data_IF_041987469782
#
_entry.id   IF_041987469782
#
_cell.length_a   1.000
_cell.length_b   1.000
_cell.length_c   1.000
_cell.angle_alpha   90.00
_cell.angle_beta   90.00
_cell.angle_gamma   90.00
#
_symmetry.space_group_name_H-M   'P 1'
#
loop_
_entity.id
_entity.type
_entity.pdbx_description
1 polymer ?
#
# COMPACT_ATOMS: atom_id res chain seq x y z
N UNK A 1 -19.00 -8.29 37.35
CA UNK A 1 -18.45 -9.75 36.30
C UNK A 1 -19.25 -9.45 35.18
N UNK A 2 -21.16 -8.49 34.69
CA UNK A 2 -21.27 -8.50 33.45
C UNK A 2 -20.77 -7.79 32.70
N UNK A 3 -19.52 -6.62 33.02
CA UNK A 3 -18.73 -6.09 32.38
C UNK A 3 -17.65 -7.12 31.83
N UNK A 4 -17.46 -7.49 32.72
CA UNK A 4 -15.37 -9.00 32.09
C UNK A 4 -16.32 -9.48 31.09
N UNK A 5 -17.54 -10.18 31.39
CA UNK A 5 -17.94 -11.16 30.68
C UNK A 5 -18.41 -10.27 28.78
N UNK A 6 -19.00 -9.55 28.84
CA UNK A 6 -18.99 -8.48 27.97
C UNK A 6 -17.44 -8.25 26.94
N UNK A 7 -16.71 -7.87 27.52
CA UNK A 7 -15.37 -7.99 27.13
C UNK A 7 -14.76 -9.56 26.72
N UNK A 8 -14.95 -10.61 27.33
CA UNK A 8 -14.40 -11.90 27.19
C UNK A 8 -15.21 -12.09 26.00
N UNK A 9 -16.24 -11.99 25.68
CA UNK A 9 -17.23 -12.45 24.52
C UNK A 9 -16.86 -11.90 23.15
N UNK A 10 -16.63 -10.39 23.66
CA UNK A 10 -15.81 -9.41 21.91
C UNK A 10 -14.61 -9.72 21.71
N UNK A 11 -14.07 -10.04 22.97
CA UNK A 11 -12.57 -10.88 22.50
C UNK A 11 -12.48 -12.46 21.71
N UNK A 12 -13.57 -13.07 22.16
CA UNK A 12 -13.62 -14.59 21.87
C UNK A 12 -14.02 -13.94 20.29
N UNK A 13 -15.35 -13.70 19.80
CA UNK A 13 -15.90 -13.13 18.58
C UNK A 13 -14.64 -12.45 17.85
N UNK A 14 -14.02 -11.54 17.89
CA UNK A 14 -13.00 -11.11 17.29
C UNK A 14 -11.88 -12.44 17.23
N UNK A 15 -11.36 -13.26 17.91
CA UNK A 15 -10.35 -14.05 17.83
C UNK A 15 -11.15 -15.28 16.89
N UNK A 16 -12.43 -15.50 16.72
CA UNK A 16 -12.95 -16.29 15.58
C UNK A 16 -13.08 -15.94 14.52
N UNK A 17 -13.08 -14.44 14.47
CA UNK A 17 -13.11 -14.10 13.02
C UNK A 17 -12.14 -14.13 12.34
N UNK A 18 -11.09 -13.29 13.18
CA UNK A 18 -9.81 -13.44 12.92
C UNK A 18 -8.94 -15.05 12.70
N UNK A 19 -9.45 -16.27 12.88
CA UNK A 19 -9.06 -17.28 12.83
C UNK A 19 -9.82 -17.92 11.76
N UNK A 20 -10.94 -17.22 10.70
CA UNK A 20 -11.33 -17.45 9.80
C UNK A 20 -10.71 -16.94 8.59
N UNK A 21 -10.73 -15.72 9.35
CA UNK A 21 -9.74 -14.88 8.16
C UNK A 21 -8.06 -15.53 7.41
N UNK A 22 -7.63 -15.89 8.71
CA UNK A 22 -6.58 -17.10 8.46
C UNK A 22 -6.70 -18.45 7.54
N UNK A 23 -7.31 -18.81 7.69
CA UNK A 23 -7.60 -20.16 6.38
C UNK A 23 -6.95 -19.90 5.53
N UNK A 24 -7.29 -19.14 4.92
CA UNK A 24 -7.43 -18.87 3.52
C UNK A 24 -5.76 -19.15 3.29
N UNK A 25 -5.11 -18.05 3.78
CA UNK A 25 -3.79 -17.36 4.13
C UNK A 25 -2.75 -19.28 4.67
N UNK A 26 -3.19 -18.98 5.36
CA UNK A 26 -2.67 -20.38 6.09
C UNK A 26 -2.54 -21.63 5.04
N UNK A 27 -3.66 -21.80 4.59
CA UNK A 27 -3.72 -22.67 3.40
C UNK A 27 -3.07 -22.68 2.15
N UNK A 28 -2.65 -21.35 1.69
CA UNK A 28 -1.77 -20.74 0.64
C UNK A 28 -0.24 -20.91 1.31
N UNK A 29 -0.49 -20.95 2.30
CA UNK A 29 1.18 -21.10 2.94
C UNK A 29 1.23 -22.94 3.00
N UNK A 30 0.32 -23.23 3.67
CA UNK A 30 0.52 -25.04 3.19
C UNK A 30 0.86 -25.84 1.89
N UNK A 31 0.17 -25.12 0.91
CA UNK A 31 -0.16 -25.57 0.10
C UNK A 31 1.05 -24.86 -1.04
N UNK A 32 1.93 -23.73 -0.82
CA UNK A 32 3.19 -23.56 -1.55
C UNK A 32 4.16 -24.84 -1.10
N UNK A 33 3.88 -25.85 -0.05
CA UNK A 33 4.82 -26.73 0.22
C UNK A 33 4.96 -27.83 -0.63
N UNK A 34 3.62 -27.53 -1.06
CA UNK A 34 2.82 -28.93 -1.77
C UNK A 34 4.30 -29.56 -3.25
N UNK A 35 4.52 -31.13 -3.40
CA UNK A 35 4.32 -31.20 -4.47
C UNK A 35 3.80 -31.36 -5.78
N UNK A 36 2.52 -31.23 -5.83
CA UNK A 36 1.53 -31.18 -6.41
C UNK A 36 2.03 -29.65 -7.58
N UNK A 37 1.53 -30.49 -9.23
CA UNK A 37 1.89 -28.90 -10.30
C UNK A 37 0.88 -28.44 -10.55
N UNK A 38 -0.80 -28.85 -10.05
CA UNK A 38 -1.70 -28.38 -10.25
C UNK A 38 -2.47 -26.92 -9.36
N UNK A 39 -3.28 -26.12 -9.80
CA UNK A 39 -3.72 -24.85 -9.21
C UNK A 39 -5.14 -25.42 -8.46
N UNK A 40 -5.34 -26.49 -9.11
CA UNK A 40 -6.96 -27.04 -7.68
C UNK A 40 -5.90 -28.40 -7.21
N UNK A 41 -5.79 -27.73 -5.66
CA UNK A 41 -5.45 -29.02 -4.92
C UNK A 41 -7.04 -29.54 -4.38
N UNK A 42 -7.23 -30.79 -4.05
CA UNK A 42 -8.37 -31.88 -3.67
C UNK A 42 -8.15 -31.86 -1.91
N UNK A 43 -6.97 -31.47 -1.62
CA UNK A 43 -6.13 -31.94 0.19
C UNK A 43 -6.40 -30.17 0.45
N UNK A 44 -6.40 -30.51 1.76
CA UNK A 44 -6.21 -29.26 2.32
C UNK A 44 -5.07 -28.63 2.60
N UNK A 45 -4.22 -29.96 3.49
CA UNK A 45 -2.73 -30.60 3.62
C UNK A 45 -2.26 -31.34 2.58
N UNK A 46 -1.16 -31.10 1.86
CA UNK A 46 -0.25 -31.85 0.90
C UNK A 46 -0.09 -33.12 1.24
N UNK A 47 -0.37 -34.30 0.53
CA UNK A 47 0.08 -35.29 0.97
C UNK A 47 1.04 -35.94 0.44
N UNK A 48 2.28 -35.14 -0.34
CA UNK A 48 4.10 -35.07 0.20
C UNK A 48 4.52 -33.64 0.09
N UNK A 49 5.04 -33.49 1.10
CA UNK A 49 5.67 -31.99 0.86
C UNK A 49 6.85 -31.80 0.42
N UNK A 50 6.95 -30.48 -0.16
CA UNK A 50 8.43 -30.75 -1.29
C UNK A 50 8.73 -29.03 -1.22
N UNK A 51 10.03 -28.53 -1.42
CA UNK A 51 10.21 -27.30 -1.40
C UNK A 51 10.64 -26.46 -3.51
N UNK A 52 10.22 -28.16 -3.80
CA UNK A 52 9.64 -27.67 -5.36
C UNK A 52 9.76 -26.64 -5.80
N UNK A 53 8.44 -25.76 -6.07
CA UNK A 53 8.17 -24.47 -5.79
C UNK A 53 8.76 -23.62 -5.98
N UNK A 54 9.61 -23.61 -4.87
CA UNK A 54 10.30 -22.28 -4.74
C UNK A 54 11.72 -22.44 -4.85
N UNK A 55 12.17 -23.71 -5.46
CA UNK A 55 13.29 -23.94 -6.32
C UNK A 55 12.87 -23.53 -7.57
N UNK A 56 12.15 -24.09 -7.90
CA UNK A 56 11.38 -23.67 -9.54
C UNK A 56 11.23 -22.17 -9.50
N UNK A 57 10.53 -21.44 -8.77
CA UNK A 57 10.65 -19.78 -8.65
C UNK A 57 11.49 -18.86 -8.57
N UNK A 58 12.67 -19.63 -7.90
CA UNK A 58 13.70 -18.97 -7.68
C UNK A 58 15.02 -19.09 -8.55
N UNK A 59 15.09 -20.26 -8.81
CA UNK A 59 16.11 -21.02 -9.43
C UNK A 59 15.90 -21.39 -10.78
N UNK A 60 14.64 -21.58 -11.19
CA UNK A 60 14.73 -21.91 -12.50
C UNK A 60 13.51 -21.41 -13.11
N UNK A 61 14.19 -19.56 -13.40
CA UNK A 61 12.87 -18.91 -13.77
C UNK A 61 12.55 -19.20 -15.57
N UNK A 62 11.71 -19.33 -15.80
CA UNK A 62 11.01 -19.33 -17.05
C UNK A 62 11.16 -18.79 -18.01
N UNK A 63 11.20 -18.71 -19.08
CA UNK A 63 11.30 -17.38 -20.06
C UNK A 63 9.96 -16.37 -20.04
N UNK A 64 9.18 -16.92 -19.55
CA UNK A 64 7.50 -16.22 -19.68
C UNK A 64 7.34 -15.73 -18.03
N UNK A 65 8.07 -16.42 -16.78
CA UNK A 65 7.73 -15.86 -15.44
C UNK A 65 9.00 -15.80 -14.88
N UNK A 66 9.49 -14.79 -14.80
CA UNK A 66 10.68 -14.45 -14.02
C UNK A 66 10.93 -13.97 -13.08
N UNK A 67 10.21 -14.46 -11.51
CA UNK A 67 9.67 -14.34 -10.63
C UNK A 67 11.33 -13.11 -9.81
N UNK A 68 12.31 -13.58 -9.76
CA UNK A 68 13.44 -12.79 -8.87
C UNK A 68 13.41 -11.11 -9.13
N UNK A 69 13.23 -11.56 -11.08
CA UNK A 69 12.98 -10.00 -11.75
C UNK A 69 11.34 -9.22 -11.24
N UNK A 70 11.02 -9.60 -11.27
CA UNK A 70 9.43 -9.40 -11.03
C UNK A 70 9.43 -8.92 -9.20
N UNK A 71 9.75 -9.31 -8.63
CA UNK A 71 9.98 -8.84 -7.33
C UNK A 71 10.86 -8.00 -6.94
N UNK A 72 12.49 -7.91 -7.31
CA UNK A 72 13.08 -7.22 -7.70
C UNK A 72 12.41 -6.00 -8.14
N UNK A 73 12.13 -5.74 -9.44
CA UNK A 73 11.32 -4.56 -9.69
C UNK A 73 10.26 -4.35 -9.07
N UNK A 74 9.37 -4.58 -8.37
CA UNK A 74 8.51 -4.14 -6.91
C UNK A 74 8.51 -3.80 -6.04
N UNK A 75 9.81 -4.52 -5.66
CA UNK A 75 10.71 -3.84 -4.59
C UNK A 75 11.17 -2.53 -4.85
N UNK A 76 12.30 -2.15 -6.06
CA UNK A 76 12.90 -0.98 -6.30
C UNK A 76 11.73 -0.25 -6.49
N UNK A 77 10.63 -0.42 -6.87
CA UNK A 77 9.43 0.35 -7.37
C UNK A 77 8.86 0.94 -5.81
N UNK A 78 8.41 0.23 -4.71
CA UNK A 78 7.78 0.54 -4.08
C UNK A 78 8.94 0.77 -2.84
N UNK A 79 10.18 0.73 -2.88
CA UNK A 79 11.24 1.22 -1.64
C UNK A 79 10.74 2.86 -2.28
N UNK A 80 11.32 2.76 -4.21
CA UNK A 80 11.44 4.34 -3.85
C UNK A 80 9.96 5.36 -4.07
N UNK A 81 9.06 4.73 -4.07
CA UNK A 81 7.61 5.48 -4.12
C UNK A 81 7.36 5.54 -2.64
N UNK A 82 7.87 4.77 -1.63
CA UNK A 82 7.95 4.64 -0.16
C UNK A 82 8.50 6.09 -0.08
N UNK A 83 9.44 6.26 -0.42
CA UNK A 83 10.42 7.48 0.27
C UNK A 83 9.56 8.66 -0.63
N UNK A 84 9.63 8.67 -1.71
CA UNK A 84 9.46 10.01 -2.18
C UNK A 84 7.92 10.72 -1.83
N UNK A 85 6.97 9.71 -1.90
CA UNK A 85 5.68 9.65 -1.87
C UNK A 85 5.61 10.48 -0.02
N UNK A 86 6.17 9.68 0.67
CA UNK A 86 6.24 10.03 2.08
C UNK A 86 7.04 11.47 2.60
N UNK A 87 8.07 12.26 1.67
CA UNK A 87 8.59 13.63 1.78
C UNK A 87 7.47 14.02 1.39
N UNK A 88 6.99 14.14 -0.09
CA UNK A 88 5.60 14.67 -0.94
C UNK A 88 4.44 15.09 0.60
N UNK A 89 3.69 13.87 0.97
CA UNK A 89 2.71 14.00 2.37
C UNK A 89 3.40 14.80 2.90
N UNK A 90 4.58 14.39 3.52
CA UNK A 90 4.88 15.21 4.98
C UNK A 90 5.20 17.18 4.52
N UNK A 91 5.44 17.27 3.36
CA UNK A 91 6.05 18.67 2.92
C UNK A 91 4.70 19.18 2.96
N UNK A 92 3.50 18.64 1.97
CA UNK A 92 2.43 19.15 2.01
C UNK A 92 1.80 19.12 2.86
N UNK A 93 1.46 18.63 4.02
CA UNK A 93 0.71 18.31 5.18
C UNK A 93 1.27 19.61 6.16
N UNK A 94 2.96 19.47 6.19
CA UNK A 94 3.46 20.60 6.89
C UNK A 94 2.97 22.21 6.44
N UNK A 95 3.14 22.27 5.05
CA UNK A 95 2.69 23.64 4.53
C UNK A 95 1.23 23.99 4.92
N UNK A 96 0.43 23.11 4.64
CA UNK A 96 -1.53 23.24 4.83
C UNK A 96 -1.64 23.17 6.31
N UNK A 97 -0.40 22.87 7.10
CA UNK A 97 -1.44 23.04 8.80
C UNK A 97 -0.21 24.23 9.45
N UNK A 98 1.47 24.48 9.05
CA UNK A 98 2.10 25.13 9.48
C UNK A 98 2.13 26.34 9.09
N UNK A 99 1.92 26.52 7.84
CA UNK A 99 2.31 27.70 6.92
C UNK A 99 1.03 28.51 6.80
N UNK A 100 1.10 30.25 6.79
CA UNK A 100 -0.09 30.84 6.53
C UNK A 100 -0.21 31.58 4.75
N UNK A 101 -0.67 31.13 4.31
CA UNK A 101 -0.38 31.61 2.50
C UNK A 101 -1.93 31.68 2.16
N UNK A 102 -2.26 32.85 1.42
CA UNK A 102 -3.69 32.43 0.51
C UNK A 102 -4.32 32.15 -0.06
N UNK A 103 -3.26 31.30 -1.17
CA UNK A 103 -4.80 29.68 -1.67
C UNK A 103 -4.56 28.01 -0.64
N UNK A 104 -4.41 28.88 1.01
CA UNK A 104 -4.39 27.37 1.54
C UNK A 104 -5.47 26.90 1.49
N UNK A 105 -6.94 27.58 1.65
CA UNK A 105 -8.16 27.59 2.00
C UNK A 105 -8.74 26.92 -0.09
N UNK A 106 -8.38 27.63 -0.77
CA UNK A 106 -8.52 27.03 -2.39
C UNK A 106 -7.95 25.96 -2.68
N UNK A 107 -6.38 25.65 -2.15
CA UNK A 107 -6.07 24.26 -2.31
C UNK A 107 -6.24 22.96 -1.92
N UNK A 108 -7.03 23.53 -0.75
CA UNK A 108 -7.64 22.31 -0.42
C UNK A 108 -8.85 21.62 -0.75
N UNK A 109 -9.69 22.63 -1.15
CA UNK A 109 -11.20 22.48 -1.93
C UNK A 109 -10.73 21.86 -3.02
N UNK A 110 -9.98 22.27 -4.01
CA UNK A 110 -9.64 21.49 -4.87
C UNK A 110 -9.13 20.08 -5.18
N UNK A 111 -8.00 19.84 -4.28
CA UNK A 111 -7.66 18.79 -3.39
C UNK A 111 -9.00 17.51 -3.18
N UNK A 112 -9.89 18.10 -2.17
CA UNK A 112 -11.06 16.84 -1.83
C UNK A 112 -11.89 16.95 -3.20
N UNK A 113 -12.29 18.17 -3.82
CA UNK A 113 -13.06 17.99 -5.37
C UNK A 113 -12.37 16.88 -6.17
N UNK A 114 -10.75 16.71 -6.62
CA UNK A 114 -10.10 15.88 -7.06
C UNK A 114 -9.79 14.43 -6.83
N UNK A 115 -10.05 15.06 -5.36
CA UNK A 115 -9.95 13.29 -5.05
C UNK A 115 -11.38 12.60 -4.65
N UNK A 116 -12.80 13.28 -5.45
CA UNK A 116 -13.78 12.95 -5.84
C UNK A 116 -13.93 12.24 -7.06
N UNK A 117 -13.15 12.46 -8.14
CA UNK A 117 -13.15 11.46 -9.17
C UNK A 117 -12.97 10.46 -9.51
N UNK A 118 -14.22 10.29 -10.35
CA UNK A 118 -14.21 8.18 -10.46
C UNK A 118 -12.59 7.53 -10.74
N UNK A 119 -11.71 6.86 -9.96
CA UNK A 119 -10.51 6.10 -10.35
C UNK A 119 -10.38 5.48 -11.65
N UNK A 120 -11.09 4.88 -12.42
CA UNK A 120 -11.20 4.51 -13.70
C UNK A 120 -10.81 5.91 -14.88
N UNK A 121 -11.77 7.17 -14.51
CA UNK A 121 -11.40 8.22 -15.38
C UNK A 121 -9.69 9.15 -15.13
N UNK A 122 -9.72 8.70 -14.14
CA UNK A 122 -8.33 9.38 -13.90
C UNK A 122 -7.25 8.78 -14.37
N UNK A 123 -7.50 6.90 -14.41
CA UNK A 123 -6.57 6.14 -15.01
C UNK A 123 -6.51 6.27 -16.75
N UNK A 124 -7.41 6.30 -17.24
CA UNK A 124 -7.32 6.86 -18.25
C UNK A 124 -6.50 8.53 -18.85
N UNK A 125 -7.09 9.83 -18.01
CA UNK A 125 -6.07 10.54 -18.24
C UNK A 125 -4.79 10.41 -17.62
N UNK A 126 -3.96 9.79 -16.76
CA UNK A 126 -2.77 9.34 -16.63
C UNK A 126 -1.86 8.87 -17.66
N UNK A 127 -2.75 7.84 -18.24
CA UNK A 127 -1.68 7.09 -19.26
C UNK A 127 -1.66 7.69 -20.34
N UNK A 128 -2.64 8.69 -20.86
CA UNK A 128 -2.56 9.99 -21.85
C UNK A 128 -1.31 10.25 -21.44
N UNK A 129 -1.28 11.36 -20.27
CA UNK A 129 0.15 12.14 -20.21
C UNK A 129 1.47 11.29 -19.43
N UNK A 130 1.63 10.02 -19.13
CA UNK A 130 2.25 8.97 -19.25
C UNK A 130 3.00 8.49 -20.98
N UNK A 131 2.03 8.70 -21.74
CA UNK A 131 2.27 8.61 -23.21
C UNK A 131 2.73 9.50 -23.45
N UNK A 132 2.24 10.83 -23.45
CA UNK A 132 2.85 12.14 -23.42
C UNK A 132 4.32 12.49 -23.29
N UNK A 133 4.98 12.22 -22.26
CA UNK A 133 5.66 12.01 -21.52
C UNK A 133 6.87 10.99 -22.03
N UNK A 134 6.42 10.27 -22.62
CA UNK A 134 7.29 9.09 -22.81
C UNK A 134 8.04 7.80 -21.82
N UNK A 135 6.84 7.87 -20.86
CA UNK A 135 7.34 7.07 -19.50
C UNK A 135 6.10 6.18 -19.45
N UNK A 136 4.95 5.40 -20.58
CA UNK A 136 4.53 4.56 -20.39
C UNK A 136 5.65 3.29 -20.32
N UNK A 137 5.42 2.45 -19.76
CA UNK A 137 5.83 0.79 -19.60
C UNK A 137 7.50 1.10 -19.10
N UNK A 138 7.48 2.02 -17.90
CA UNK A 138 8.15 2.04 -17.32
C UNK A 138 8.62 2.31 -16.19
N UNK A 139 9.78 2.03 -15.02
CA UNK A 139 9.60 2.10 -13.94
C UNK A 139 9.41 3.22 -13.05
N UNK A 140 10.19 4.51 -13.96
CA UNK A 140 10.13 6.05 -13.72
C UNK A 140 8.35 6.60 -13.55
N UNK A 141 7.55 6.06 -14.59
CA UNK A 141 6.41 6.14 -14.93
C UNK A 141 5.76 5.83 -13.41
N UNK A 142 5.81 4.51 -13.35
CA UNK A 142 5.40 4.08 -12.00
C UNK A 142 5.38 4.60 -10.71
N UNK A 143 6.84 4.98 -10.27
CA UNK A 143 7.00 5.72 -8.69
C UNK A 143 6.17 6.98 -9.42
N UNK A 144 6.34 7.89 -10.23
CA UNK A 144 5.96 8.93 -10.44
C UNK A 144 4.14 8.55 -10.30
N UNK A 145 4.03 7.69 -11.05
CA UNK A 145 2.42 8.11 -10.64
C UNK A 145 1.84 7.64 -9.23
N UNK A 146 2.58 6.52 -8.69
CA UNK A 146 2.28 6.25 -6.93
C UNK A 146 2.48 7.14 -5.72
N UNK A 147 3.72 8.14 -6.73
CA UNK A 147 4.10 8.91 -5.71
C UNK A 147 3.65 10.02 -5.65
N UNK A 148 2.51 10.69 -6.83
CA UNK A 148 1.51 11.76 -6.69
C UNK A 148 0.36 11.08 -6.22
N UNK A 149 -0.37 9.81 -6.13
CA UNK A 149 -1.08 9.44 -5.73
C UNK A 149 -1.70 9.48 -3.87
N UNK A 150 -0.90 9.87 -3.38
CA UNK A 150 -0.96 9.73 -1.83
C UNK A 150 -1.75 10.72 -1.45
N UNK A 151 -2.79 11.38 -2.69
CA UNK A 151 -4.50 12.42 -1.99
C UNK A 151 -4.69 12.64 -0.54
N UNK A 152 -5.03 11.20 0.09
CA UNK A 152 -5.37 10.96 1.71
C UNK A 152 -4.82 11.02 2.43
N UNK A 153 -3.28 10.81 2.22
CA UNK A 153 -2.08 10.49 3.48
C UNK A 153 -1.97 12.21 3.48
N UNK A 154 -1.91 12.93 2.94
CA UNK A 154 -1.86 13.94 3.45
C UNK A 154 -2.69 14.78 4.60
N UNK A 155 -3.57 14.42 4.03
CA UNK A 155 -5.25 14.80 5.44
C UNK A 155 -4.45 14.01 6.35
N UNK A 156 -4.07 13.35 6.52
CA UNK A 156 -4.02 12.12 7.86
C UNK A 156 -3.08 12.55 8.69
N UNK A 157 -1.70 13.26 8.12
CA UNK A 157 -0.64 13.72 8.15
C UNK A 157 -0.69 15.22 9.05
N UNK A 158 -1.71 15.98 8.19
CA UNK A 158 -2.08 17.52 8.50
C UNK A 158 -2.86 17.21 9.64
N UNK A 159 -3.77 16.53 9.78
CA UNK A 159 -4.50 16.47 10.86
C UNK A 159 -3.61 16.00 12.11
N UNK A 160 -2.44 15.56 11.76
CA UNK A 160 -1.17 15.17 13.16
C UNK A 160 -0.83 16.76 13.39
N UNK A 161 -0.41 16.93 12.40
CA UNK A 161 0.33 18.77 12.67
C UNK A 161 -0.40 19.76 13.22
N UNK A 162 -1.81 19.46 13.29
CA UNK A 162 -2.79 20.46 13.45
C UNK A 162 -2.58 20.19 15.19
N UNK A 163 -2.24 19.05 15.38
CA UNK A 163 -2.41 18.52 17.29
C UNK A 163 -1.31 18.78 17.52
N UNK A 164 -0.24 19.44 16.99
CA UNK A 164 1.23 19.77 17.60
C UNK A 164 1.10 21.19 18.15
N UNK A 165 1.30 20.97 19.34
CA UNK A 165 1.25 22.42 20.35
C UNK A 165 2.34 23.62 19.44
N UNK A 166 2.04 24.82 19.41
CA UNK A 166 2.94 25.76 18.52
C UNK A 166 4.16 26.20 19.33
N UNK A 167 4.55 25.84 20.83
CA UNK A 167 5.37 26.13 21.39
C UNK A 167 6.69 24.72 20.93
N UNK A 168 6.17 23.90 20.34
CA UNK A 168 7.09 22.83 19.81
C UNK A 168 7.62 23.41 18.52
N UNK A 169 6.56 24.12 17.84
CA UNK A 169 7.10 24.74 16.40
C UNK A 169 7.95 25.67 16.15
N UNK A 170 7.72 26.16 17.73
CA UNK A 170 8.37 27.22 17.95
C UNK A 170 10.16 27.25 18.61
N UNK A 171 10.27 26.44 19.24
CA UNK A 171 11.59 25.91 19.86
C UNK A 171 12.15 24.74 18.34
N UNK A 172 11.69 24.50 17.72
CA UNK A 172 12.47 23.91 16.41
C UNK A 172 12.93 25.35 15.08
N UNK A 173 12.78 26.46 14.95
CA UNK A 173 12.97 27.45 14.75
C UNK A 173 14.59 28.09 15.30
N UNK A 174 14.44 28.27 16.85
CA UNK A 174 15.82 28.56 17.42
C UNK A 174 17.29 27.86 17.37
#
# INVERSE_FOLDING_TARGET
>A
MKKQLKIVGKHMLLALLAFIWLIPIVWLLVTSFSSYKGINTMHFFPQRWSLDNYMQLFFRPDTVANFPAWFRNSLIIGAATCVISTLFVLMVAYAMSCMRFPARKPLMSIAIILGMFPGVLSMIAIYFVMRLLGLTDSMAGLIIIYSAGSGLGYLICKGFFDTTPVSLREAAKL
#
